data_IF_112403456710
#
_entry.id   IF_112403456710
#
_cell.length_a   1.000
_cell.length_b   1.000
_cell.length_c   1.000
_cell.angle_alpha   90.00
_cell.angle_beta   90.00
_cell.angle_gamma   90.00
#
_symmetry.space_group_name_H-M   'P 1'
#
loop_
_entity.id
_entity.type
_entity.pdbx_description
1 polymer ?
#
# COMPACT_ATOMS: atom_id res chain seq x y z
N UNK A 1 5.63 -0.43 32.35
CA UNK A 1 5.04 -1.28 31.38
C UNK A 1 5.41 -0.25 30.00
N UNK A 2 5.80 -0.82 29.02
CA UNK A 2 6.34 -0.10 27.58
C UNK A 2 5.73 0.19 26.77
N UNK A 3 5.00 1.03 26.12
CA UNK A 3 4.48 1.50 24.78
C UNK A 3 5.51 0.52 24.00
N UNK A 4 4.20 -0.15 22.69
CA UNK A 4 4.53 -0.75 22.04
C UNK A 4 5.61 0.05 20.99
N UNK A 5 6.34 0.20 20.19
CA UNK A 5 6.22 0.73 18.92
C UNK A 5 5.28 1.12 17.64
N UNK A 6 5.26 2.14 16.97
CA UNK A 6 4.56 2.70 16.45
C UNK A 6 4.85 3.22 15.15
N UNK A 7 4.56 2.62 13.93
CA UNK A 7 4.73 2.70 13.11
C UNK A 7 3.88 3.52 11.94
N UNK A 8 4.60 4.42 11.71
CA UNK A 8 3.07 5.30 10.48
C UNK A 8 3.94 5.10 9.37
N UNK A 9 2.56 4.63 8.33
CA UNK A 9 3.17 4.51 6.46
C UNK A 9 2.08 4.94 5.87
N UNK A 10 1.87 5.33 5.07
CA UNK A 10 1.41 5.52 3.64
C UNK A 10 1.16 4.55 2.68
N UNK A 11 0.09 3.86 2.21
CA UNK A 11 0.03 3.18 1.37
C UNK A 11 -0.47 3.62 -0.13
N UNK A 12 -0.51 2.54 -1.22
CA UNK A 12 -1.15 3.39 -2.44
C UNK A 12 -1.95 2.29 -2.94
N UNK A 13 -3.36 2.79 -2.87
CA UNK A 13 -4.24 1.84 -4.08
C UNK A 13 -4.37 2.16 -5.18
N UNK A 14 -3.51 1.69 -5.88
CA UNK A 14 -3.27 2.50 -7.20
C UNK A 14 -4.13 1.85 -8.29
N UNK A 15 -5.38 2.38 -9.18
CA UNK A 15 -6.57 2.23 -9.95
C UNK A 15 -5.61 2.69 -11.30
N UNK A 16 -6.17 1.85 -12.15
CA UNK A 16 -6.17 1.90 -13.68
C UNK A 16 -7.30 1.51 -14.24
N UNK A 17 -8.53 2.01 -15.12
CA UNK A 17 -9.47 1.60 -15.43
C UNK A 17 -10.00 0.87 -14.45
N UNK A 18 -10.36 -0.67 -13.97
CA UNK A 18 -11.10 -0.91 -12.69
C UNK A 18 -9.99 -2.02 -12.40
N UNK A 19 -8.78 -2.04 -12.47
CA UNK A 19 -7.98 -3.00 -11.83
C UNK A 19 -7.08 -2.32 -11.02
N UNK A 20 -6.45 -2.71 -9.56
CA UNK A 20 -5.49 -2.38 -8.61
C UNK A 20 -4.23 -2.67 -8.69
N UNK A 21 -3.62 -2.23 -8.66
CA UNK A 21 -2.02 -2.74 -8.46
C UNK A 21 -2.15 -3.37 -7.30
N UNK A 22 -1.30 -4.38 -7.27
CA UNK A 22 -0.47 -5.14 -6.11
C UNK A 22 0.98 -5.30 -6.37
N UNK A 23 1.48 -5.65 -5.25
CA UNK A 23 3.18 -5.70 -5.22
C UNK A 23 3.53 -6.92 -4.26
N UNK A 24 4.43 -7.72 -4.45
CA UNK A 24 4.48 -8.64 -3.74
C UNK A 24 6.20 -8.60 -3.07
N UNK A 25 6.14 -8.83 -1.95
CA UNK A 25 7.24 -8.66 -0.78
C UNK A 25 8.55 -9.49 -1.35
N UNK A 26 10.01 -8.57 -1.98
CA UNK A 26 10.74 -9.71 -2.15
C UNK A 26 11.86 -9.79 -1.34
N UNK A 27 11.89 -9.18 0.12
CA UNK A 27 12.53 -9.41 1.17
C UNK A 27 11.85 -9.18 2.56
N UNK A 28 12.91 -9.50 3.87
CA UNK A 28 12.59 -9.80 5.11
C UNK A 28 11.51 -10.80 5.12
N UNK A 29 10.94 -10.92 6.45
CA UNK A 29 9.94 -11.95 7.40
C UNK A 29 8.59 -12.12 6.53
N UNK A 30 8.40 -11.35 5.97
CA UNK A 30 7.12 -11.55 5.12
C UNK A 30 7.25 -11.64 3.34
N UNK A 31 8.39 -12.04 2.89
CA UNK A 31 8.61 -12.37 1.70
C UNK A 31 7.84 -13.28 1.42
N UNK A 32 7.35 -12.68 -0.09
CA UNK A 32 6.23 -13.58 -0.95
C UNK A 32 4.95 -13.31 -1.02
N UNK A 33 4.73 -12.68 0.65
CA UNK A 33 3.20 -11.97 0.72
C UNK A 33 3.04 -10.42 0.06
N UNK A 34 1.74 -10.46 -0.64
CA UNK A 34 0.97 -9.30 -0.97
C UNK A 34 0.96 -8.17 -0.27
N UNK A 35 0.80 -6.85 -0.82
CA UNK A 35 0.44 -5.58 -0.57
C UNK A 35 0.69 -4.37 -1.49
N UNK A 36 -0.29 -3.86 -1.19
CA UNK A 36 -0.53 -2.85 -1.52
C UNK A 36 1.01 -1.43 -1.41
N UNK A 37 1.23 -1.21 -2.49
CA UNK A 37 2.74 -0.71 -2.38
C UNK A 37 2.56 0.89 -1.69
N UNK A 38 3.98 1.23 -0.43
CA UNK A 38 3.57 2.55 -0.13
C UNK A 38 5.08 2.45 1.00
N UNK A 39 4.90 3.02 1.94
CA UNK A 39 6.08 3.07 2.82
C UNK A 39 6.51 3.85 4.31
N UNK A 40 6.75 4.05 4.97
CA UNK A 40 6.94 4.68 6.26
C UNK A 40 7.02 6.61 6.34
N UNK A 41 5.76 7.43 6.59
CA UNK A 41 6.03 8.15 6.78
C UNK A 41 6.97 9.15 7.56
N UNK A 42 7.47 9.92 6.96
CA UNK A 42 8.89 10.50 7.59
C UNK A 42 8.63 11.85 8.29
N UNK A 43 9.15 12.26 9.47
CA UNK A 43 9.53 13.55 10.17
C UNK A 43 9.20 14.65 9.31
N UNK A 44 8.13 15.30 9.33
CA UNK A 44 7.71 16.36 8.87
C UNK A 44 7.08 16.27 7.25
N UNK A 45 6.70 15.26 7.18
CA UNK A 45 6.24 14.89 5.87
C UNK A 45 4.80 14.61 6.17
N UNK A 46 4.01 14.91 5.10
CA UNK A 46 2.54 14.54 4.93
C UNK A 46 2.11 13.13 4.74
N UNK A 47 0.78 12.68 4.51
CA UNK A 47 0.58 10.98 4.33
C UNK A 47 0.56 11.34 3.10
N UNK A 48 0.22 12.32 2.38
CA UNK A 48 -0.14 11.95 0.72
C UNK A 48 1.13 12.53 0.07
N UNK A 49 2.55 13.19 0.79
CA UNK A 49 4.02 13.14 0.34
C UNK A 49 4.67 11.85 0.26
N UNK A 50 4.29 11.52 1.40
CA UNK A 50 5.01 10.41 1.90
C UNK A 50 4.90 9.18 0.84
N UNK A 51 3.34 9.26 0.61
CA UNK A 51 3.27 7.68 -0.43
C UNK A 51 3.21 8.24 -2.15
N UNK A 52 3.42 9.86 -2.78
CA UNK A 52 3.98 10.30 -3.75
C UNK A 52 5.69 9.85 -3.55
N UNK A 53 6.40 10.09 -2.81
CA UNK A 53 7.80 9.63 -3.04
C UNK A 53 8.05 8.41 -2.84
N UNK A 54 7.22 7.35 -1.80
CA UNK A 54 7.76 5.95 -1.64
C UNK A 54 7.28 5.22 -3.14
N UNK A 55 6.10 5.27 -3.84
CA UNK A 55 5.64 5.11 -5.06
C UNK A 55 6.74 5.41 -6.33
N UNK A 56 7.34 6.80 -6.56
CA UNK A 56 8.76 7.23 -6.63
C UNK A 56 9.70 6.22 -6.70
N UNK A 57 10.17 5.73 -5.25
CA UNK A 57 11.40 5.24 -5.30
C UNK A 57 11.42 3.64 -5.23
N UNK A 58 10.25 3.12 -4.97
CA UNK A 58 10.40 1.69 -5.74
C UNK A 58 9.36 1.29 -6.55
N UNK A 59 8.48 2.14 -7.12
CA UNK A 59 8.32 1.54 -8.61
C UNK A 59 8.51 2.14 -9.45
N UNK A 60 9.27 3.77 -9.35
CA UNK A 60 9.56 4.46 -10.50
C UNK A 60 8.79 5.66 -11.53
N UNK A 61 7.40 5.54 -10.73
CA UNK A 61 6.45 6.25 -11.38
C UNK A 61 5.77 7.36 -10.78
N UNK A 62 5.52 8.50 -10.86
CA UNK A 62 4.39 9.22 -10.74
C UNK A 62 3.06 9.20 -10.59
N UNK A 63 2.75 9.06 -9.76
CA UNK A 63 1.39 9.37 -9.06
C UNK A 63 0.71 10.68 -8.32
N UNK A 64 -0.67 10.74 -8.62
CA UNK A 64 -1.46 11.86 -8.10
C UNK A 64 -2.30 10.79 -7.33
N UNK A 65 -2.41 11.77 -6.24
CA UNK A 65 -3.28 11.36 -4.77
C UNK A 65 -4.85 11.80 -5.30
N UNK A 66 -5.98 10.75 -5.39
CA UNK A 66 -7.11 11.22 -5.79
C UNK A 66 -8.09 11.69 -4.48
N UNK A 67 -8.02 10.74 -3.41
CA UNK A 67 -9.06 10.88 -2.08
C UNK A 67 -8.27 9.66 -1.75
N UNK A 68 -8.34 10.12 -0.18
CA UNK A 68 -8.22 9.38 1.01
C UNK A 68 -9.32 8.32 1.28
N UNK A 69 -8.74 7.16 0.99
CA UNK A 69 -9.69 5.41 1.07
C UNK A 69 -9.61 5.57 3.19
N UNK A 70 -8.85 5.67 3.45
CA UNK A 70 -8.86 5.49 5.17
C UNK A 70 -7.79 4.96 6.00
N UNK A 71 -7.97 5.01 6.90
CA UNK A 71 -6.89 4.79 8.15
C UNK A 71 -6.92 2.86 8.05
N UNK A 72 -5.87 2.34 7.98
CA UNK A 72 -6.04 0.83 8.97
C UNK A 72 -4.80 0.66 10.27
N UNK A 73 -5.65 0.30 11.23
CA UNK A 73 -4.95 0.05 12.25
C UNK A 73 -4.38 -1.65 12.62
N UNK A 74 -3.14 -1.66 12.97
CA UNK A 74 -2.98 -3.13 12.91
C UNK A 74 -2.12 -3.44 13.81
N UNK A 75 -2.43 -4.84 14.77
CA UNK A 75 -1.41 -4.32 15.75
C UNK A 75 -0.86 -6.32 15.18
N UNK A 76 0.73 -5.70 14.70
CA UNK A 76 1.46 -6.95 14.71
C UNK A 76 2.59 -7.51 15.94
N UNK A 77 2.88 -8.73 16.50
CA UNK A 77 3.61 -9.06 17.50
C UNK A 77 4.43 -7.94 17.85
N UNK A 78 5.31 -7.48 16.98
CA UNK A 78 6.58 -6.44 17.38
C UNK A 78 6.02 -5.14 17.50
N UNK A 79 4.83 -4.49 16.66
CA UNK A 79 4.58 -3.10 16.94
C UNK A 79 3.31 -2.74 16.12
N UNK A 80 2.93 -1.80 16.53
CA UNK A 80 1.32 -1.17 15.98
C UNK A 80 1.77 -0.65 14.82
N UNK A 81 1.10 -0.64 13.53
CA UNK A 81 0.89 0.02 12.14
C UNK A 81 -0.07 0.61 12.40
N UNK A 82 -0.06 1.95 12.03
CA UNK A 82 -1.10 3.02 11.42
C UNK A 82 -0.80 3.05 9.92
N UNK A 83 -1.46 2.72 8.74
CA UNK A 83 -1.57 2.74 7.98
C UNK A 83 -2.69 4.05 7.00
N UNK A 84 -2.45 5.00 6.32
CA UNK A 84 -2.90 5.64 5.86
C UNK A 84 -2.57 5.14 4.63
N UNK A 85 -4.50 5.46 4.04
CA UNK A 85 -4.49 4.55 2.77
C UNK A 85 -5.07 5.83 1.08
N UNK A 86 -4.66 5.48 0.25
CA UNK A 86 -4.75 6.53 -0.44
C UNK A 86 -5.23 5.99 -2.03
N UNK A 87 -6.67 6.44 -2.63
CA UNK A 87 -6.59 6.06 -4.02
C UNK A 87 -5.68 7.01 -4.92
N UNK A 88 -5.37 6.21 -6.06
CA UNK A 88 -3.86 7.04 -6.57
C UNK A 88 -3.85 6.45 -8.23
N UNK A 89 -3.45 7.46 -8.77
CA UNK A 89 -3.94 7.13 -10.55
C UNK A 89 -2.26 7.37 -10.95
N UNK A 90 -1.59 6.55 -11.74
CA UNK A 90 -0.42 7.10 -12.63
C UNK A 90 -0.33 8.32 -13.40
N UNK A 91 0.61 9.12 -13.18
CA UNK A 91 0.27 10.43 -14.07
C UNK A 91 1.37 10.35 -15.05
N UNK A 92 2.61 9.77 -14.69
CA UNK A 92 3.99 9.50 -15.66
C UNK A 92 4.70 8.32 -15.26
N UNK A 93 5.56 7.47 -16.31
CA UNK A 93 6.43 6.83 -16.28
C UNK A 93 6.34 5.29 -16.05
N UNK A 94 7.14 4.08 -16.43
CA UNK A 94 6.64 2.83 -16.65
C UNK A 94 7.27 2.20 -15.15
N UNK A 95 5.89 1.35 -14.58
CA UNK A 95 6.43 0.74 -13.07
C UNK A 95 7.73 -0.27 -13.91
N UNK A 96 8.90 -0.14 -12.38
CA UNK A 96 10.16 -0.74 -12.80
C UNK A 96 10.09 -1.16 -11.62
N UNK A 97 10.09 -2.74 -10.87
CA UNK A 97 10.38 -2.82 -9.73
C UNK A 97 11.58 -3.06 -9.22
N UNK A 98 11.98 -2.30 -8.15
CA UNK A 98 13.06 -2.01 -7.43
C UNK A 98 13.31 -2.93 -6.29
N UNK A 99 12.23 -3.47 -5.26
CA UNK A 99 12.49 -4.49 -4.32
C UNK A 99 11.23 -5.15 -3.90
N UNK A 100 10.42 -5.27 -4.96
CA UNK A 100 9.28 -6.13 -5.10
C UNK A 100 9.83 -7.39 -5.91
N UNK A 101 9.02 -8.67 -5.97
CA UNK A 101 9.61 -9.49 -6.39
C UNK A 101 8.23 -9.84 -7.87
N UNK A 102 7.22 -9.22 -7.50
CA UNK A 102 5.93 -9.61 -8.84
C UNK A 102 5.15 -7.92 -8.49
N UNK A 103 4.48 -7.60 -9.61
CA UNK A 103 3.26 -6.98 -9.13
C UNK A 103 2.32 -7.67 -10.51
N UNK A 104 0.83 -7.10 -9.74
CA UNK A 104 -0.49 -8.08 -10.36
C UNK A 104 -0.91 -6.35 -10.61
N UNK A 105 -2.01 -6.35 -11.28
CA UNK A 105 -3.06 -5.69 -11.69
C UNK A 105 -4.73 -6.59 -11.93
N UNK A 106 -5.46 -6.26 -10.60
CA UNK A 106 -6.40 -7.19 -10.29
C UNK A 106 -8.23 -6.69 -10.18
N UNK A 107 -8.64 -7.10 -10.63
CA UNK A 107 -10.11 -6.52 -10.41
C UNK A 107 -10.44 -6.66 -8.57
N UNK A 108 -11.75 -5.61 -8.76
CA UNK A 108 -11.72 -5.65 -6.94
C UNK A 108 -12.08 -7.27 -6.69
N UNK A 109 -13.08 -8.36 -7.53
CA UNK A 109 -13.46 -9.62 -7.23
C UNK A 109 -12.26 -10.14 -7.52
N UNK A 110 -10.60 -10.33 -7.30
CA UNK A 110 -9.85 -10.74 -7.81
C UNK A 110 -8.86 -10.76 -6.64
N UNK A 111 -9.13 -9.87 -5.47
CA UNK A 111 -8.25 -9.28 -4.87
C UNK A 111 -7.99 -10.11 -3.45
N UNK A 112 -8.96 -11.17 -3.62
CA UNK A 112 -8.60 -12.75 -2.48
C UNK A 112 -8.02 -13.57 -3.21
N UNK A 113 -7.48 -13.34 -4.24
CA UNK A 113 -6.92 -14.69 -5.17
C UNK A 113 -5.40 -14.32 -5.09
N UNK A 114 -4.83 -13.60 -3.71
CA UNK A 114 -3.35 -13.43 -3.57
C UNK A 114 -3.12 -13.22 -2.20
N UNK A 115 -1.90 -13.68 -1.34
CA UNK A 115 -2.17 -13.91 -0.07
C UNK A 115 -1.29 -12.62 0.46
N UNK A 116 -2.24 -11.37 0.85
CA UNK A 116 -1.79 -10.38 1.10
C UNK A 116 -1.42 -10.65 3.00
N UNK A 117 -0.67 -9.58 3.51
CA UNK A 117 -0.36 -9.07 4.67
C UNK A 117 -1.36 -8.97 5.43
N UNK A 118 -1.32 -9.16 7.03
CA UNK A 118 -2.67 -9.03 7.45
C UNK A 118 -3.46 -7.55 7.43
N UNK A 119 -2.59 -6.92 7.46
CA UNK A 119 -3.00 -5.24 7.30
C UNK A 119 -3.95 -5.08 6.30
N UNK A 120 -3.01 -5.36 5.12
CA UNK A 120 -3.85 -5.13 3.35
C UNK A 120 -4.77 -5.89 3.59
N UNK A 121 -5.21 -7.19 4.27
CA UNK A 121 -6.40 -7.45 3.98
C UNK A 121 -7.08 -6.53 4.67
N UNK A 122 -6.87 -5.74 5.18
CA UNK A 122 -8.13 -4.85 5.80
C UNK A 122 -8.36 -3.75 4.66
N UNK A 123 -6.69 -3.33 3.88
CA UNK A 123 -7.09 -2.36 2.24
C UNK A 123 -8.34 -3.21 1.94
N UNK A 124 -8.09 -4.10 1.54
CA UNK A 124 -9.08 -4.84 0.40
C UNK A 124 -10.73 -4.37 1.16
N UNK A 125 -10.30 -4.92 1.94
CA UNK A 125 -12.40 -4.66 2.55
C UNK A 125 -12.47 -3.27 2.60
N UNK A 126 -11.43 -2.25 2.51
CA UNK A 126 -12.20 -0.86 2.25
C UNK A 126 -12.30 -0.70 0.80
N UNK A 127 -11.70 -1.23 0.20
CA UNK A 127 -11.80 -1.40 -1.57
C UNK A 127 -13.02 -1.82 -1.65
N UNK A 128 -13.36 -3.00 -1.02
CA UNK A 128 -14.39 -3.96 -2.18
C UNK A 128 -15.94 -3.34 -1.23
N UNK A 129 -15.90 -2.70 0.25
CA UNK A 129 -16.88 -1.41 0.63
C UNK A 129 -17.35 0.01 -0.14
N UNK A 130 -16.21 0.18 -0.58
CA UNK A 130 -16.38 2.02 -1.03
C UNK A 130 -16.79 1.80 -2.58
N UNK A 131 -16.66 0.54 -3.47
CA UNK A 131 -17.27 -0.06 -4.31
C UNK A 131 -18.63 0.08 -4.33
N UNK A 132 -19.35 -0.05 -3.03
CA UNK A 132 -20.62 -0.21 -3.17
C UNK A 132 -21.79 1.44 -3.31
#
# INVERSE_FOLDING_TARGET
MEARSRIKVAAAVIVQGNKYLVTQRGYGAYKGFWEFPGGKIEAGESAEDAVVREIREELCVAIEVEKRLGTVEYEYPEFHLSMECFVCRIVSGEITLREHDGAQWLHADELNSVSFLNADVEVVKLIQGAGR
#
